data_IF_554764562001
#
_entry.id   IF_554764562001
#
_cell.length_a   1.000
_cell.length_b   1.000
_cell.length_c   1.000
_cell.angle_alpha   90.00
_cell.angle_beta   90.00
_cell.angle_gamma   90.00
#
_symmetry.space_group_name_H-M   'P 1'
#
loop_
_entity.id
_entity.type
_entity.pdbx_description
1 polymer ?
#
# COMPACT_ATOMS: atom_id res chain seq x y z
N UNK A 1 -8.91 -14.66 -26.76
CA UNK A 1 -9.20 -15.80 -25.19
C UNK A 1 -7.66 -15.46 -24.96
N UNK A 2 -7.86 -14.67 -23.88
CA UNK A 2 -6.38 -14.89 -23.16
C UNK A 2 -6.85 -14.33 -21.85
N UNK A 3 -7.35 -16.34 -21.11
CA UNK A 3 -6.97 -15.96 -19.78
C UNK A 3 -6.06 -15.37 -19.08
N UNK A 4 -6.35 -13.98 -18.28
CA UNK A 4 -5.36 -13.54 -17.65
C UNK A 4 -4.90 -14.45 -15.92
N UNK A 5 -3.70 -15.09 -16.19
CA UNK A 5 -3.04 -15.76 -15.11
C UNK A 5 -2.98 -14.64 -13.98
N UNK A 6 -3.97 -14.44 -12.95
CA UNK A 6 -3.31 -14.34 -11.71
C UNK A 6 -3.04 -15.30 -10.78
N UNK A 7 -1.62 -15.23 -10.81
CA UNK A 7 -1.28 -16.35 -9.70
C UNK A 7 -1.72 -16.03 -8.60
N UNK A 8 -1.74 -16.74 -7.56
CA UNK A 8 -2.21 -16.48 -6.32
C UNK A 8 -0.84 -17.43 -5.26
N UNK A 9 -0.09 -15.90 -5.11
CA UNK A 9 1.11 -15.94 -4.11
C UNK A 9 1.18 -16.40 -3.21
N UNK A 10 1.78 -17.67 -2.85
CA UNK A 10 1.73 -18.41 -1.86
C UNK A 10 3.10 -18.28 -1.01
N UNK A 11 2.42 -17.34 0.11
CA UNK A 11 3.91 -16.87 1.12
C UNK A 11 4.37 -18.27 2.04
N UNK A 12 5.31 -19.01 1.51
CA UNK A 12 6.01 -19.63 2.53
C UNK A 12 6.50 -19.32 3.70
N UNK A 13 6.15 -19.09 4.73
CA UNK A 13 6.54 -18.56 5.84
C UNK A 13 7.97 -19.52 6.08
N UNK A 14 8.97 -18.66 6.44
CA UNK A 14 10.22 -19.07 6.53
C UNK A 14 10.84 -18.55 8.19
N UNK A 15 10.57 -20.02 8.51
CA UNK A 15 10.87 -19.70 10.83
C UNK A 15 12.22 -19.34 10.53
N UNK A 16 12.64 -17.95 11.10
CA UNK A 16 14.54 -18.20 11.36
C UNK A 16 14.42 -18.12 12.79
N UNK A 17 15.54 -19.07 13.17
CA UNK A 17 16.54 -19.43 14.64
C UNK A 17 16.85 -17.93 15.10
N UNK A 18 16.75 -18.03 16.37
CA UNK A 18 17.60 -16.72 16.89
C UNK A 18 19.26 -17.44 17.16
N UNK A 19 19.90 -16.45 16.96
CA UNK A 19 20.81 -16.87 17.89
C UNK A 19 21.87 -15.45 18.28
N UNK A 20 21.96 -15.23 19.44
CA UNK A 20 22.33 -14.01 20.22
C UNK A 20 23.87 -14.08 19.96
N UNK A 21 24.31 -13.06 20.17
CA UNK A 21 25.87 -12.13 20.41
C UNK A 21 26.15 -11.38 21.13
N UNK A 22 26.89 -11.14 22.31
CA UNK A 22 27.07 -10.51 23.27
C UNK A 22 27.85 -9.00 23.23
N UNK A 23 27.26 -7.96 23.98
CA UNK A 23 28.44 -6.96 23.87
C UNK A 23 29.45 -6.94 24.49
N UNK A 24 30.55 -6.06 23.89
CA UNK A 24 31.19 -5.52 25.02
C UNK A 24 31.76 -3.94 24.79
N UNK A 25 32.05 -3.30 25.82
CA UNK A 25 32.46 -1.78 25.68
C UNK A 25 33.40 -1.26 25.51
N UNK A 26 33.12 -0.19 24.90
CA UNK A 26 34.64 1.04 24.91
C UNK A 26 34.66 2.24 23.63
N UNK A 27 34.37 3.40 24.35
CA UNK A 27 35.24 4.07 24.33
C UNK A 27 35.52 5.73 23.71
N UNK A 28 35.39 6.73 24.09
CA UNK A 28 35.50 7.68 24.16
C UNK A 28 35.36 8.98 22.64
N UNK A 29 34.85 9.58 22.79
CA UNK A 29 34.13 11.32 22.59
C UNK A 29 35.33 11.87 21.58
N UNK A 30 34.40 12.52 20.84
CA UNK A 30 34.71 13.56 20.18
C UNK A 30 33.30 14.34 19.50
N UNK A 31 33.43 15.81 20.17
CA UNK A 31 32.47 16.86 19.87
C UNK A 31 32.63 17.31 18.69
N UNK A 32 31.84 16.77 18.00
CA UNK A 32 31.07 17.22 16.44
C UNK A 32 30.36 18.17 16.55
N UNK A 33 30.40 19.44 16.09
CA UNK A 33 29.52 20.89 15.67
C UNK A 33 28.51 20.68 14.98
N UNK A 34 27.06 21.44 15.38
CA UNK A 34 25.83 21.07 14.96
C UNK A 34 25.73 21.26 13.72
N UNK A 35 25.56 20.58 12.39
CA UNK A 35 25.49 20.52 11.12
C UNK A 35 23.97 21.66 11.10
N UNK A 36 23.75 22.11 10.06
CA UNK A 36 22.79 22.50 9.63
C UNK A 36 21.36 22.24 10.04
N UNK A 37 20.18 22.85 10.83
CA UNK A 37 19.00 22.51 10.96
C UNK A 37 18.33 22.21 9.88
N UNK A 38 18.09 21.10 9.79
CA UNK A 38 16.95 20.69 8.67
C UNK A 38 15.33 21.52 8.97
N UNK A 39 15.05 22.08 8.20
CA UNK A 39 14.34 23.27 7.75
C UNK A 39 13.15 22.28 7.88
N UNK A 40 12.02 22.32 9.01
CA UNK A 40 11.26 21.78 9.42
C UNK A 40 10.31 22.33 8.44
N UNK A 41 9.69 21.59 7.05
CA UNK A 41 8.66 22.32 6.54
C UNK A 41 7.38 22.18 7.68
N UNK A 42 6.73 22.90 6.96
CA UNK A 42 4.92 22.89 7.62
C UNK A 42 4.69 22.10 7.56
N UNK A 43 4.21 20.99 9.36
CA UNK A 43 3.82 20.36 9.52
C UNK A 43 2.67 19.89 9.31
N UNK A 44 2.39 18.70 9.06
CA UNK A 44 0.82 17.87 8.74
C UNK A 44 0.06 18.45 10.59
N UNK A 45 0.16 19.69 10.72
CA UNK A 45 -0.93 19.86 12.02
C UNK A 45 -2.10 18.92 11.65
N UNK A 46 -2.48 18.46 12.83
CA UNK A 46 -3.78 17.11 13.01
C UNK A 46 -4.37 16.77 11.78
N UNK A 47 -3.98 16.58 10.70
CA UNK A 47 -4.58 16.61 9.46
C UNK A 47 -5.59 15.04 9.62
N UNK A 48 -6.49 14.95 9.19
CA UNK A 48 -7.33 13.76 9.41
C UNK A 48 -6.68 12.60 8.72
N UNK A 49 -6.59 11.51 9.52
CA UNK A 49 -5.88 10.40 8.49
C UNK A 49 -6.62 10.02 7.37
N UNK A 50 -5.83 9.38 6.32
CA UNK A 50 -6.40 8.98 4.75
C UNK A 50 -6.95 8.17 4.77
N UNK A 51 -8.26 8.62 4.13
CA UNK A 51 -9.42 7.59 4.28
C UNK A 51 -9.38 7.29 2.71
N UNK A 52 -8.85 6.31 2.48
CA UNK A 52 -8.57 5.74 0.57
C UNK A 52 -8.95 4.63 0.45
N UNK A 53 -9.54 4.39 -0.52
CA UNK A 53 -9.51 3.34 -1.30
C UNK A 53 -8.44 2.78 -2.75
N UNK A 54 -8.13 1.78 -3.21
CA UNK A 54 -7.10 1.70 -4.50
C UNK A 54 -8.54 0.94 -5.55
N UNK A 55 -8.50 1.51 -6.55
CA UNK A 55 -8.82 1.69 -7.78
C UNK A 55 -7.48 1.00 -8.69
N UNK A 56 -7.77 -0.40 -8.63
CA UNK A 56 -6.41 -1.00 -9.82
C UNK A 56 -6.80 -0.65 -10.90
N UNK A 57 -6.13 -0.72 -11.62
CA UNK A 57 -6.79 -1.51 -13.01
C UNK A 57 -5.56 -2.88 -13.37
N UNK A 58 -6.43 -3.71 -14.43
CA UNK A 58 -6.07 -5.01 -14.73
C UNK A 58 -5.61 -4.70 -16.76
N UNK A 59 -6.35 -4.42 -17.20
CA UNK A 59 -6.04 -3.70 -18.69
C UNK A 59 -5.97 -2.80 -19.42
N UNK A 60 -5.32 -2.42 -20.33
CA UNK A 60 -4.99 -1.18 -20.57
C UNK A 60 -6.54 -0.27 -20.97
N UNK A 61 -6.68 0.75 -20.69
CA UNK A 61 -7.92 1.37 -21.23
C UNK A 61 -9.27 1.07 -19.82
N UNK A 62 -8.79 0.85 -18.70
CA UNK A 62 -9.41 0.47 -17.81
C UNK A 62 -10.09 1.81 -17.38
N UNK A 63 -8.88 2.88 -16.99
CA UNK A 63 -8.85 4.16 -16.59
C UNK A 63 -9.75 5.06 -17.47
N UNK A 64 -9.63 4.92 -18.61
CA UNK A 64 -10.82 5.62 -19.44
C UNK A 64 -11.82 5.20 -20.21
N UNK A 65 -12.14 4.13 -19.02
CA UNK A 65 -13.65 3.77 -19.24
C UNK A 65 -14.57 4.52 -18.70
N UNK A 66 -15.84 4.40 -19.21
CA UNK A 66 -16.83 5.03 -18.35
C UNK A 66 -17.38 4.80 -17.35
N UNK A 67 -17.02 3.68 -17.08
CA UNK A 67 -17.12 2.36 -15.80
C UNK A 67 -16.73 3.17 -14.43
N UNK A 68 -15.26 3.55 -14.60
CA UNK A 68 -14.26 4.42 -13.97
C UNK A 68 -14.44 5.57 -13.22
N UNK A 69 -15.41 6.48 -13.94
CA UNK A 69 -16.39 7.39 -13.65
C UNK A 69 -17.20 7.17 -12.07
N UNK A 70 -17.67 5.90 -12.75
CA UNK A 70 -18.97 5.44 -12.20
C UNK A 70 -18.53 4.88 -10.55
N UNK A 71 -17.13 4.41 -10.58
CA UNK A 71 -16.67 3.70 -9.57
C UNK A 71 -15.89 5.31 -8.45
N UNK A 72 -15.58 6.08 -9.23
CA UNK A 72 -14.94 6.94 -8.81
C UNK A 72 -16.27 7.68 -7.53
N UNK A 73 -17.39 7.53 -8.05
CA UNK A 73 -18.23 8.63 -7.60
C UNK A 73 -18.90 7.44 -6.30
N UNK A 74 -18.97 6.18 -6.38
CA UNK A 74 -18.99 5.14 -5.32
C UNK A 74 -18.10 5.12 -4.28
N UNK A 75 -16.83 5.07 -4.52
CA UNK A 75 -15.83 5.11 -3.50
C UNK A 75 -15.66 6.40 -2.88
N UNK A 76 -16.36 7.38 -3.58
CA UNK A 76 -16.66 9.10 -2.71
C UNK A 76 -17.53 8.87 -2.00
N UNK A 77 -18.74 8.00 -2.05
CA UNK A 77 -20.48 7.69 -1.59
C UNK A 77 -19.81 6.70 -0.11
N UNK A 78 -18.68 6.23 -0.19
CA UNK A 78 -18.69 5.88 1.26
C UNK A 78 -17.92 6.66 2.21
N UNK A 79 -17.20 8.03 1.74
CA UNK A 79 -16.86 9.06 2.55
C UNK A 79 -15.02 8.86 2.80
N UNK A 80 -14.66 8.15 1.64
CA UNK A 80 -12.91 8.14 1.04
C UNK A 80 -12.61 9.87 0.68
N UNK A 81 -11.61 10.28 0.74
CA UNK A 81 -11.50 11.03 0.62
C UNK A 81 -9.96 11.13 -0.44
N UNK A 82 -9.81 10.00 -0.64
CA UNK A 82 -8.43 9.29 -1.22
C UNK A 82 -9.07 8.49 -1.93
N UNK A 83 -8.40 8.36 -3.52
CA UNK A 83 -8.49 6.87 -4.14
C UNK A 83 -6.67 6.62 -4.62
N UNK A 84 -6.15 5.76 -4.52
CA UNK A 84 -4.65 5.10 -5.40
C UNK A 84 -5.17 4.55 -6.40
N UNK A 85 -4.01 5.16 -7.13
CA UNK A 85 -4.09 4.02 -8.28
C UNK A 85 -2.82 3.47 -8.73
N UNK A 86 -2.76 2.65 -9.40
CA UNK A 86 -1.68 1.13 -9.15
C UNK A 86 -1.17 0.73 -10.79
N UNK A 87 -0.59 2.04 -11.28
CA UNK A 87 -0.07 1.49 -12.77
C UNK A 87 0.84 0.49 -12.67
N UNK A 88 1.18 -0.55 -13.40
CA UNK A 88 1.85 -1.76 -13.14
C UNK A 88 2.36 -2.23 -14.45
N UNK A 89 3.99 -1.79 -14.25
CA UNK A 89 5.18 -2.77 -15.42
C UNK A 89 5.42 -4.25 -15.12
N UNK A 90 6.33 -4.99 -15.90
CA UNK A 90 6.37 -5.99 -15.75
C UNK A 90 7.57 -6.51 -15.73
N UNK A 91 8.31 -7.43 -15.01
CA UNK A 91 9.36 -8.36 -15.37
C UNK A 91 9.54 -9.89 -15.48
N UNK A 92 10.11 -9.62 -16.46
CA UNK A 92 9.86 -11.54 -17.02
C UNK A 92 9.92 -12.49 -15.59
N UNK A 93 11.18 -11.96 -15.05
CA UNK A 93 11.59 -13.10 -13.69
C UNK A 93 12.53 -12.59 -12.74
N UNK A 94 11.90 -13.23 -11.43
CA UNK A 94 12.85 -12.68 -10.58
C UNK A 94 13.91 -12.34 -10.29
N UNK A 95 14.41 -12.78 -11.02
CA UNK A 95 16.18 -12.51 -11.31
C UNK A 95 16.84 -11.76 -12.34
N UNK A 96 15.72 -11.60 -13.17
CA UNK A 96 15.94 -10.11 -14.62
C UNK A 96 16.18 -9.12 -13.94
N UNK A 97 16.55 -7.80 -14.69
CA UNK A 97 16.98 -6.61 -14.50
C UNK A 97 16.00 -5.29 -15.51
N UNK A 98 15.26 -5.97 -16.58
CA UNK A 98 14.51 -4.99 -17.58
C UNK A 98 12.87 -5.39 -16.85
N UNK A 99 12.47 -3.99 -17.01
CA UNK A 99 10.91 -3.86 -16.94
C UNK A 99 10.23 -3.18 -18.06
N UNK A 100 8.85 -3.84 -18.59
CA UNK A 100 8.61 -3.63 -19.80
C UNK A 100 7.23 -3.44 -19.69
N UNK A 101 5.98 -2.73 -20.12
CA UNK A 101 4.94 -2.48 -19.99
C UNK A 101 4.28 -3.78 -21.31
N UNK A 102 2.70 -3.86 -20.79
CA UNK A 102 2.32 -5.42 -21.35
C UNK A 102 0.73 -4.62 -21.83
N UNK A 103 -0.46 -5.25 -22.24
CA UNK A 103 -1.50 -4.93 -22.69
C UNK A 103 -2.22 -4.91 -21.00
N UNK A 104 -1.50 -5.07 -19.59
CA UNK A 104 -2.36 -5.20 -18.72
C UNK A 104 -2.07 -3.74 -18.06
N UNK A 105 -0.95 -3.08 -18.74
CA UNK A 105 -0.21 -2.00 -18.25
C UNK A 105 -1.04 -0.38 -18.85
N UNK A 106 -1.59 0.44 -17.70
CA UNK A 106 -2.68 1.51 -17.82
C UNK A 106 -1.57 2.63 -18.47
N UNK A 107 -2.32 3.28 -19.88
CA UNK A 107 -1.75 4.06 -20.81
C UNK A 107 -1.53 5.20 -19.55
N UNK A 108 -0.54 5.89 -20.36
CA UNK A 108 -0.07 7.52 -19.12
C UNK A 108 -1.10 8.11 -19.43
N UNK A 109 -2.28 8.50 -20.89
CA UNK A 109 -2.83 9.48 -20.92
C UNK A 109 -4.68 9.01 -20.07
N UNK A 110 -4.64 7.46 -20.24
CA UNK A 110 -5.56 6.83 -19.47
C UNK A 110 -5.05 7.52 -17.64
N UNK A 111 -3.96 7.25 -17.38
CA UNK A 111 -4.03 7.64 -16.05
C UNK A 111 -4.68 9.21 -15.54
N UNK A 112 -3.49 10.17 -16.41
CA UNK A 112 -4.01 11.32 -16.50
C UNK A 112 -5.31 11.99 -16.68
N UNK A 113 -6.35 11.53 -17.53
CA UNK A 113 -7.50 11.18 -17.29
C UNK A 113 -7.92 10.77 -16.09
N UNK A 114 -7.50 10.01 -15.63
CA UNK A 114 -8.59 9.26 -14.12
C UNK A 114 -8.04 9.90 -13.16
N UNK A 115 -6.88 10.54 -12.89
CA UNK A 115 -6.37 11.26 -11.71
C UNK A 115 -7.22 12.76 -12.00
N UNK A 116 -7.37 13.44 -13.27
CA UNK A 116 -8.36 14.61 -13.04
C UNK A 116 -9.88 14.09 -12.56
N UNK A 117 -10.34 12.71 -13.44
CA UNK A 117 -11.84 12.71 -13.10
C UNK A 117 -12.05 12.84 -11.17
N UNK A 118 -10.79 11.85 -10.68
CA UNK A 118 -10.84 11.59 -9.01
C UNK A 118 -10.63 13.27 -8.83
N UNK A 119 -10.09 13.83 -9.17
CA UNK A 119 -10.24 15.52 -8.58
C UNK A 119 -11.55 16.26 -8.79
N UNK A 120 -12.08 15.98 -9.78
CA UNK A 120 -13.60 16.51 -9.97
C UNK A 120 -14.45 15.74 -9.29
N UNK A 121 -14.38 14.39 -9.23
CA UNK A 121 -15.07 13.54 -7.76
C UNK A 121 -14.90 13.95 -6.26
N UNK A 122 -14.14 15.27 -5.88
CA UNK A 122 -13.24 15.45 -5.02
C UNK A 122 -12.60 14.38 -3.53
N UNK A 123 -11.79 13.55 -4.82
CA UNK A 123 -10.92 12.66 -4.61
C UNK A 123 -9.37 13.14 -4.07
N UNK A 124 -8.66 13.39 -3.37
CA UNK A 124 -7.00 13.31 -3.36
C UNK A 124 -6.56 12.09 -4.14
N UNK A 125 -5.14 12.25 -4.63
CA UNK A 125 -4.87 11.17 -5.63
C UNK A 125 -3.44 10.69 -4.95
N UNK A 126 -3.07 9.23 -4.51
CA UNK A 126 -1.99 8.74 -4.66
C UNK A 126 -1.77 7.96 -5.48
N UNK A 127 -0.49 7.96 -6.22
CA UNK A 127 0.20 7.11 -7.23
C UNK A 127 0.86 6.06 -6.56
N UNK A 128 0.54 4.93 -6.64
CA UNK A 128 1.77 3.75 -6.37
C UNK A 128 1.92 3.03 -7.70
N UNK A 129 3.15 2.82 -8.05
CA UNK A 129 3.51 1.76 -9.22
C UNK A 129 3.75 0.92 -8.74
N UNK A 130 3.37 -0.05 -9.47
CA UNK A 130 3.99 -1.81 -9.32
C UNK A 130 4.63 -2.35 -10.38
N UNK A 131 5.41 -3.04 -9.93
CA UNK A 131 6.40 -3.82 -10.80
C UNK A 131 6.00 -5.38 -10.43
N UNK A 132 5.32 -5.95 -11.17
CA UNK A 132 4.64 -7.61 -11.63
C UNK A 132 5.66 -8.59 -12.18
N UNK A 133 5.68 -10.09 -11.81
CA UNK A 133 6.19 -11.12 -12.42
C UNK A 133 4.98 -10.91 -13.61
N UNK A 134 6.05 -11.18 -14.36
CA UNK A 134 4.66 -11.17 -16.22
C UNK A 134 3.99 -12.84 -16.00
N UNK A 135 5.00 -13.79 -15.38
CA UNK A 135 4.85 -15.09 -15.64
C UNK A 135 4.03 -15.55 -14.22
N UNK A 136 3.74 -14.71 -13.30
CA UNK A 136 3.18 -14.84 -12.20
C UNK A 136 3.92 -15.01 -11.09
N UNK A 137 3.37 -14.56 -10.02
CA UNK A 137 4.85 -14.95 -8.58
C UNK A 137 4.77 -13.54 -7.74
N UNK A 138 5.26 -13.40 -6.86
CA UNK A 138 5.39 -12.89 -5.42
C UNK A 138 6.42 -12.01 -6.01
N UNK A 139 6.10 -10.50 -6.37
CA UNK A 139 7.25 -9.64 -6.41
C UNK A 139 7.71 -9.32 -5.22
N UNK A 140 7.95 -9.35 -3.73
CA UNK A 140 9.04 -9.90 -2.88
C UNK A 140 10.06 -10.53 -3.22
N UNK A 141 9.43 -11.58 -4.08
CA UNK A 141 10.67 -12.81 -4.41
C UNK A 141 12.10 -12.01 -5.46
N UNK A 142 11.69 -10.50 -6.05
CA UNK A 142 12.45 -10.09 -6.94
C UNK A 142 13.80 -9.80 -6.36
N UNK A 143 14.87 -10.68 -6.89
CA UNK A 143 16.28 -11.06 -6.44
C UNK A 143 17.19 -10.62 -7.77
N UNK A 144 17.93 -9.68 -8.36
CA UNK A 144 17.64 -9.74 -9.45
C UNK A 144 19.32 -10.19 -9.53
N UNK A 145 19.92 -10.76 -10.59
CA UNK A 145 20.91 -11.09 -10.67
C UNK A 145 22.32 -10.41 -11.03
N UNK A 146 21.63 -9.17 -11.59
CA UNK A 146 22.64 -7.77 -12.02
C UNK A 146 21.61 -6.50 -10.79
N UNK A 147 21.98 -6.27 -9.69
CA UNK A 147 21.51 -5.69 -8.86
C UNK A 147 21.47 -3.73 -9.17
N UNK A 148 22.64 -3.71 -9.88
CA UNK A 148 23.37 -2.07 -10.81
C UNK A 148 22.23 -2.04 -12.01
N UNK A 149 22.03 -2.90 -13.06
CA UNK A 149 21.06 -2.89 -13.91
C UNK A 149 19.42 -2.59 -13.90
N UNK A 150 19.23 -3.73 -12.75
CA UNK A 150 18.18 -3.45 -12.18
C UNK A 150 17.17 -2.14 -11.39
N UNK A 151 18.27 -1.64 -10.68
CA UNK A 151 18.31 -0.24 -9.82
C UNK A 151 18.45 0.41 -11.07
N UNK A 152 18.86 0.46 -12.46
CA UNK A 152 19.10 1.25 -13.51
C UNK A 152 17.84 1.30 -13.96
N UNK A 153 16.92 0.53 -14.26
CA UNK A 153 15.85 -0.13 -14.98
C UNK A 153 14.60 0.44 -14.26
N UNK A 154 14.95 0.12 -12.80
CA UNK A 154 13.42 1.20 -11.58
C UNK A 154 13.83 2.62 -11.33
N UNK A 155 15.20 3.10 -11.38
CA UNK A 155 15.26 4.36 -11.54
C UNK A 155 14.25 5.10 -12.67
N UNK A 156 14.31 4.57 -13.98
CA UNK A 156 13.64 4.90 -14.91
C UNK A 156 11.80 4.76 -14.92
N UNK A 157 11.79 3.60 -14.76
CA UNK A 157 10.07 3.10 -14.51
C UNK A 157 9.78 3.96 -13.22
N UNK A 158 9.93 4.22 -11.96
CA UNK A 158 9.73 4.94 -11.20
C UNK A 158 9.73 6.87 -11.30
N UNK A 159 10.89 7.64 -11.89
CA UNK A 159 10.75 8.30 -12.19
C UNK A 159 9.96 9.29 -13.50
N UNK A 160 9.28 7.70 -14.58
CA UNK A 160 8.53 8.39 -15.44
C UNK A 160 7.14 8.29 -14.72
N UNK A 161 6.85 7.91 -13.91
CA UNK A 161 5.77 7.48 -13.18
C UNK A 161 5.75 9.39 -12.01
N UNK A 162 6.54 9.11 -11.55
CA UNK A 162 6.46 10.76 -10.33
C UNK A 162 6.58 11.79 -11.22
N UNK A 163 7.08 11.86 -12.61
CA UNK A 163 7.03 12.98 -13.29
C UNK A 163 5.74 12.79 -13.92
N UNK A 164 4.87 11.95 -13.94
CA UNK A 164 3.53 11.74 -14.56
C UNK A 164 2.31 12.47 -13.25
N UNK A 165 3.04 12.08 -12.14
CA UNK A 165 2.21 12.43 -10.83
C UNK A 165 2.29 13.85 -10.33
N UNK A 166 3.27 14.37 -10.83
CA UNK A 166 3.38 15.81 -10.79
C UNK A 166 2.65 16.66 -11.45
N UNK A 167 2.80 16.41 -13.31
CA UNK A 167 1.99 17.29 -14.11
C UNK A 167 0.90 16.74 -13.71
N UNK A 168 0.38 15.62 -13.70
CA UNK A 168 -0.92 15.28 -12.77
C UNK A 168 -1.59 15.69 -11.40
N UNK A 169 -0.74 16.18 -10.96
CA UNK A 169 -1.49 16.61 -9.30
C UNK A 169 -1.87 15.61 -8.37
N UNK A 170 -1.32 14.66 -8.47
CA UNK A 170 -1.47 13.75 -7.30
C UNK A 170 -0.60 14.10 -6.40
N UNK A 171 -1.50 14.18 -4.98
CA UNK A 171 -1.11 14.38 -3.94
C UNK A 171 0.03 13.46 -2.74
N UNK A 172 0.39 12.59 -3.31
CA UNK A 172 0.81 11.76 -2.62
C UNK A 172 1.79 10.53 -3.41
N UNK A 173 2.89 10.18 -3.71
CA UNK A 173 3.53 8.71 -4.25
C UNK A 173 4.13 8.00 -3.78
N UNK A 174 4.21 6.45 -4.07
CA UNK A 174 4.66 5.55 -3.44
C UNK A 174 5.94 5.60 -4.28
N UNK A 175 7.55 5.23 -3.84
CA UNK A 175 8.30 4.63 -4.43
C UNK A 175 8.95 3.92 -5.15
N UNK A 176 7.88 2.75 -4.22
CA UNK A 176 7.75 1.41 -4.71
C UNK A 176 7.06 0.76 -3.52
N UNK A 177 6.57 -0.59 -4.11
CA UNK A 177 6.02 -1.59 -3.25
C UNK A 177 6.19 -2.92 -3.18
N UNK A 178 6.48 -3.52 -1.91
CA UNK A 178 6.80 -5.05 -1.40
C UNK A 178 7.70 -5.21 -2.38
N UNK A 179 9.12 -4.71 -2.62
CA UNK A 179 9.98 -4.81 -3.26
C UNK A 179 11.18 -6.03 -1.94
N UNK A 180 10.73 -6.32 -1.24
CA UNK A 180 11.60 -7.35 0.13
C UNK A 180 13.00 -8.11 -0.18
N UNK A 181 12.81 -8.10 -1.82
CA UNK A 181 14.26 -8.71 -2.34
C UNK A 181 15.24 -7.92 -2.36
N UNK A 182 14.93 -6.47 -3.01
CA UNK A 182 15.57 -5.34 -3.06
C UNK A 182 16.31 -4.14 -1.97
N UNK A 183 14.70 -4.31 -0.80
CA UNK A 183 14.71 -3.17 -0.12
C UNK A 183 15.63 -2.89 1.00
N UNK A 184 16.60 -3.79 1.01
CA UNK A 184 17.96 -3.98 2.28
C UNK A 184 18.63 -3.02 1.49
N UNK A 185 19.13 -2.71 0.00
CA UNK A 185 19.87 -2.12 -0.32
C UNK A 185 19.72 -0.50 -0.05
N UNK A 186 19.82 -0.48 1.11
CA UNK A 186 19.30 1.51 1.75
C UNK A 186 20.31 2.30 0.66
N UNK A 187 21.19 1.98 -0.29
CA UNK A 187 22.47 2.96 -0.52
C UNK A 187 21.84 3.07 -2.08
N UNK A 188 21.36 2.08 -2.51
CA UNK A 188 20.71 2.07 -4.05
C UNK A 188 19.01 3.11 -3.75
N UNK A 189 18.45 2.38 -2.95
CA UNK A 189 17.35 2.89 -2.73
C UNK A 189 17.20 4.67 -2.47
N UNK A 190 18.22 5.28 -1.66
CA UNK A 190 18.02 6.28 -1.19
C UNK A 190 18.48 7.07 -2.39
N UNK A 191 19.00 6.47 -2.78
CA UNK A 191 19.14 7.35 -4.60
C UNK A 191 17.91 7.20 -5.38
N UNK A 192 17.10 6.16 -5.77
CA UNK A 192 16.18 5.91 -6.28
C UNK A 192 15.18 7.40 -5.61
N UNK A 193 14.87 7.31 -4.24
CA UNK A 193 14.43 8.46 -3.50
C UNK A 193 14.19 9.53 -3.97
N UNK A 194 16.13 10.21 -4.16
CA UNK A 194 16.26 11.48 -4.50
C UNK A 194 16.26 11.47 -5.88
N UNK A 195 16.49 10.59 -6.81
CA UNK A 195 16.07 10.17 -7.82
C UNK A 195 14.43 11.06 -8.15
N UNK A 196 13.17 10.01 -7.56
CA UNK A 196 12.11 10.37 -7.81
C UNK A 196 11.71 12.10 -6.67
N UNK A 197 12.35 12.73 -6.09
CA UNK A 197 12.01 13.74 -5.47
C UNK A 197 12.60 14.93 -6.50
N UNK A 198 13.60 14.32 -7.41
CA UNK A 198 14.10 15.52 -8.59
C UNK A 198 12.64 15.61 -9.30
N UNK A 199 11.69 15.07 -9.73
CA UNK A 199 10.57 14.71 -10.47
C UNK A 199 9.80 15.27 -9.86
N UNK A 200 9.23 14.48 -8.28
CA UNK A 200 7.83 14.85 -7.83
C UNK A 200 8.19 15.75 -6.21
N UNK A 201 7.20 16.87 -5.90
CA UNK A 201 7.50 17.63 -4.97
C UNK A 201 7.02 17.43 -3.87
N UNK A 202 5.57 16.20 -4.02
CA UNK A 202 4.90 16.35 -2.63
C UNK A 202 5.44 15.12 -2.11
N UNK A 203 4.89 14.31 -0.86
CA UNK A 203 4.62 13.85 0.13
C UNK A 203 5.32 12.44 -0.59
N UNK A 204 6.63 11.88 -0.71
CA UNK A 204 6.61 10.38 -0.63
C UNK A 204 6.45 9.43 0.28
N UNK A 205 5.68 7.87 -0.13
CA UNK A 205 6.18 6.75 1.04
C UNK A 205 7.23 5.73 0.20
N UNK A 206 7.08 4.65 0.78
CA UNK A 206 7.44 3.02 0.20
C UNK A 206 6.21 1.85 0.94
N UNK A 207 5.99 1.41 0.19
CA UNK A 207 4.33 0.32 0.58
C UNK A 207 5.63 -0.58 1.28
N UNK A 208 5.36 -1.11 1.96
CA UNK A 208 6.36 -2.45 2.70
C UNK A 208 5.21 -3.14 3.08
N UNK A 209 5.48 -4.38 2.92
CA UNK A 209 4.97 -5.55 3.00
C UNK A 209 5.08 -5.60 4.72
N UNK A 210 3.71 -5.80 5.70
CA UNK A 210 3.78 -6.22 7.54
C UNK A 210 4.81 -6.86 8.22
N UNK A 211 5.51 -7.64 7.44
CA UNK A 211 6.33 -8.45 7.95
C UNK A 211 8.19 -8.14 7.10
N UNK A 212 7.97 -7.06 6.29
CA UNK A 212 9.48 -6.49 5.83
C UNK A 212 9.43 -4.98 6.47
N UNK A 213 8.76 -4.48 6.76
CA UNK A 213 8.58 -2.81 6.94
C UNK A 213 9.87 -2.80 7.77
N UNK A 214 10.73 -3.53 8.61
CA UNK A 214 11.54 -3.15 9.70
C UNK A 214 13.02 -3.35 9.19
N UNK A 215 12.73 -3.86 8.08
CA UNK A 215 13.86 -4.17 7.74
C UNK A 215 14.17 -3.30 6.56
N UNK A 216 13.82 -2.03 6.41
CA UNK A 216 13.72 -1.03 5.14
C UNK A 216 14.78 0.36 6.10
N UNK A 217 15.59 -0.02 5.13
CA UNK A 217 16.57 0.97 6.17
C UNK A 217 16.50 2.70 6.06
N UNK A 218 15.75 3.25 4.72
CA UNK A 218 15.60 4.34 4.20
C UNK A 218 14.31 5.02 4.15
N UNK A 219 13.82 4.75 5.09
CA UNK A 219 12.29 5.61 6.45
C UNK A 219 12.88 7.02 6.06
N UNK A 220 14.15 7.59 6.39
CA UNK A 220 14.27 8.78 7.15
C UNK A 220 14.45 9.66 5.75
N UNK A 221 14.41 9.08 4.92
CA UNK A 221 14.20 9.87 2.91
C UNK A 221 13.49 9.86 2.88
N UNK A 222 12.11 9.06 3.37
CA UNK A 222 10.41 9.22 2.96
C UNK A 222 10.05 10.31 3.87
N UNK A 223 8.63 10.60 4.08
CA UNK A 223 7.57 11.99 4.60
C UNK A 223 6.73 10.78 5.65
N UNK A 224 6.60 9.66 5.14
CA UNK A 224 5.68 8.61 5.81
C UNK A 224 5.85 7.15 5.68
N UNK A 225 6.05 6.41 6.43
CA UNK A 225 6.24 5.44 7.01
C UNK A 225 4.88 4.37 6.00
N UNK A 226 5.19 3.68 5.16
CA UNK A 226 3.75 2.91 4.35
C UNK A 226 4.41 1.23 4.46
N UNK A 227 2.81 1.07 4.80
CA UNK A 227 2.91 -0.25 4.77
C UNK A 227 1.80 -1.28 4.49
N UNK A 228 1.86 -2.24 3.48
CA UNK A 228 0.61 -3.22 3.06
C UNK A 228 0.39 -4.18 4.64
N UNK A 229 -0.85 -3.78 5.14
CA UNK A 229 -1.26 -4.05 6.24
C UNK A 229 -1.91 -5.34 6.18
N UNK A 230 -1.36 -6.62 5.78
CA UNK A 230 -1.73 -8.02 5.95
C UNK A 230 -1.86 -8.75 7.33
N UNK A 231 -1.61 -8.14 8.16
CA UNK A 231 -1.36 -9.07 9.12
C UNK A 231 -2.19 -10.01 10.04
N UNK A 232 -2.64 -11.48 9.60
CA UNK A 232 -3.26 -12.28 10.24
C UNK A 232 -3.73 -12.28 11.63
N UNK A 233 -5.00 -12.11 11.60
CA UNK A 233 -5.56 -12.02 13.22
C UNK A 233 -6.01 -12.54 14.08
N UNK A 234 -6.05 -14.08 13.88
CA UNK A 234 -6.73 -15.07 14.18
C UNK A 234 -6.32 -16.08 13.50
N UNK A 235 -6.15 -17.11 14.31
CA UNK A 235 -6.09 -18.91 14.09
C UNK A 235 -6.76 -19.60 13.10
N UNK A 236 -7.70 -19.35 13.41
CA UNK A 236 -9.24 -19.59 12.86
C UNK A 236 -10.23 -18.66 12.31
N UNK A 237 -11.43 -19.06 11.23
CA UNK A 237 -12.47 -18.17 11.18
C UNK A 237 -13.03 -17.38 11.32
N UNK A 238 -13.25 -16.31 11.97
CA UNK A 238 -14.19 -15.87 13.14
C UNK A 238 -14.48 -14.09 12.86
N UNK A 239 -15.74 -14.15 12.73
CA UNK A 239 -16.49 -12.70 12.46
C UNK A 239 -16.66 -11.78 13.93
N UNK A 240 -15.95 -12.22 14.97
CA UNK A 240 -15.98 -11.45 16.18
C UNK A 240 -14.76 -10.25 16.24
N UNK A 241 -15.39 -8.91 15.77
CA UNK A 241 -14.63 -7.84 15.65
C UNK A 241 -14.28 -7.83 16.94
N UNK A 242 -14.54 -7.89 18.30
CA UNK A 242 -13.46 -7.32 19.40
C UNK A 242 -12.72 -8.50 19.85
N UNK A 243 -12.38 -9.61 19.22
CA UNK A 243 -11.71 -10.57 19.36
C UNK A 243 -10.38 -10.17 18.02
N UNK A 244 -11.02 -9.89 16.75
CA UNK A 244 -9.95 -9.14 16.28
C UNK A 244 -9.35 -7.50 16.36
N UNK A 245 -9.94 -6.95 17.25
CA UNK A 245 -9.51 -5.60 17.64
C UNK A 245 -8.23 -6.25 18.81
N UNK A 246 -8.73 -6.92 19.29
CA UNK A 246 -7.74 -7.01 20.31
C UNK A 246 -6.34 -7.84 19.99
N UNK A 247 -6.45 -8.65 18.95
CA UNK A 247 -5.48 -9.02 17.82
C UNK A 247 -4.67 -8.16 17.18
N UNK A 248 -5.14 -6.59 17.47
CA UNK A 248 -4.32 -5.75 16.76
C UNK A 248 -3.74 -5.00 18.26
N UNK A 249 -3.91 -5.03 19.44
CA UNK A 249 -3.15 -4.32 20.55
C UNK A 249 -1.30 -4.43 20.51
N UNK A 250 -0.93 -5.80 20.38
CA UNK A 250 0.48 -5.78 20.17
C UNK A 250 0.76 -5.46 18.94
N UNK A 251 0.22 -5.56 17.79
CA UNK A 251 0.42 -4.54 16.47
C UNK A 251 0.68 -3.21 16.74
N UNK A 252 -0.16 -2.58 16.88
CA UNK A 252 -0.36 -0.97 17.27
C UNK A 252 0.94 -0.60 18.28
N UNK A 253 1.14 -1.11 19.45
CA UNK A 253 1.96 -0.98 20.46
C UNK A 253 3.47 -1.15 19.61
N UNK A 254 4.07 -1.83 19.06
CA UNK A 254 5.04 -2.33 17.81
C UNK A 254 5.18 -0.79 17.35
N UNK A 255 3.97 -0.76 16.08
CA UNK A 255 3.95 0.45 14.93
C UNK A 255 4.39 1.94 15.85
N UNK A 256 3.63 1.88 16.92
CA UNK A 256 4.14 3.32 17.77
C UNK A 256 5.03 3.55 18.29
N UNK A 257 6.09 2.66 18.76
CA UNK A 257 7.25 2.52 18.84
C UNK A 257 8.07 2.82 17.46
N UNK A 258 7.46 2.01 16.77
CA UNK A 258 8.29 2.30 15.19
C UNK A 258 8.08 3.56 14.89
N UNK A 259 7.22 4.17 15.07
CA UNK A 259 6.71 5.57 14.34
C UNK A 259 7.71 6.66 15.00
N UNK A 260 7.64 6.16 16.76
CA UNK A 260 8.12 7.07 17.43
C UNK A 260 9.99 7.02 17.00
N UNK A 261 10.46 6.01 16.52
CA UNK A 261 11.86 6.12 16.49
C UNK A 261 12.38 6.29 15.27
N UNK A 262 11.52 6.38 14.03
CA UNK A 262 11.53 7.42 12.90
C UNK A 262 10.93 8.40 12.57
N UNK A 263 10.52 9.25 13.77
CA UNK A 263 10.36 10.17 13.80
C UNK A 263 8.38 10.78 12.59
N UNK A 264 8.16 9.50 12.19
CA UNK A 264 7.40 9.12 11.14
C UNK A 264 5.98 8.70 11.61
N UNK A 265 5.50 9.56 10.92
CA UNK A 265 3.73 8.61 10.65
C UNK A 265 3.66 7.75 10.02
N UNK A 266 2.74 6.33 10.59
CA UNK A 266 2.76 5.70 9.31
C UNK A 266 1.09 5.24 9.33
N UNK A 267 1.36 4.93 7.69
CA UNK A 267 -0.04 5.18 6.47
C UNK A 267 -0.44 3.41 6.02
N UNK A 268 -1.05 2.62 5.80
CA UNK A 268 -1.66 1.52 5.90
C UNK A 268 -1.47 2.22 4.00
N UNK A 269 -1.25 1.78 3.26
CA UNK A 269 -1.02 1.89 1.82
C UNK A 269 -1.60 0.71 1.37
N UNK A 270 -1.97 -0.20 2.13
CA UNK A 270 -2.69 -1.34 1.78
C UNK A 270 -3.64 -2.00 3.07
N UNK A 271 -4.93 -2.10 3.13
CA UNK A 271 -5.42 -3.25 4.19
C UNK A 271 -6.48 -3.75 3.63
N UNK A 272 -6.66 -5.06 3.57
CA UNK A 272 -7.67 -5.55 2.88
C UNK A 272 -8.01 -7.21 3.32
N UNK A 273 -9.41 -7.36 3.40
CA UNK A 273 -9.89 -8.74 3.50
C UNK A 273 -10.61 -9.42 2.32
N UNK A 274 -10.23 -10.76 2.12
CA UNK A 274 -11.52 -11.01 0.79
C UNK A 274 -12.69 -11.50 1.50
N UNK A 275 -13.76 -11.36 1.23
CA UNK A 275 -15.23 -11.92 1.77
C UNK A 275 -15.38 -13.70 1.84
N UNK A 276 -14.62 -14.25 1.89
CA UNK A 276 -13.98 -15.50 2.28
C UNK A 276 -14.09 -16.00 3.74
N UNK A 277 -14.60 -16.96 4.17
CA UNK A 277 -14.72 -17.44 5.58
C UNK A 277 -12.95 -17.64 5.63
N UNK A 278 -12.19 -17.23 7.03
CA UNK A 278 -10.94 -17.53 6.78
C UNK A 278 -9.75 -16.34 6.33
N UNK A 279 -10.98 -15.17 6.25
CA UNK A 279 -9.93 -14.38 5.53
C UNK A 279 -8.69 -13.55 6.87
N UNK A 280 -9.59 -13.89 7.93
CA UNK A 280 -8.68 -12.62 9.15
C UNK A 280 -7.29 -13.94 9.30
N UNK A 281 -7.56 -14.89 8.58
CA UNK A 281 -6.11 -15.97 9.39
C UNK A 281 -5.02 -15.68 8.17
N UNK A 282 -5.15 -15.35 6.97
CA UNK A 282 -4.50 -14.69 5.62
C UNK A 282 -4.87 -13.93 5.11
N UNK A 283 -5.07 -12.94 5.39
CA UNK A 283 -5.40 -11.31 4.96
C UNK A 283 -5.01 -11.25 3.17
N UNK A 284 -3.39 -11.65 3.04
CA UNK A 284 -2.68 -11.52 2.02
C UNK A 284 -3.05 -12.62 0.93
N UNK A 285 -4.02 -13.48 1.28
CA UNK A 285 -4.48 -14.64 0.25
C UNK A 285 -5.58 -13.84 -0.61
N UNK A 286 -5.74 -14.22 -1.90
CA UNK A 286 -6.92 -14.04 -2.76
C UNK A 286 -7.93 -15.36 -2.34
N UNK A 287 -7.63 -16.35 -2.00
CA UNK A 287 -8.05 -17.51 -2.19
C UNK A 287 -7.80 -18.17 -0.92
N UNK A 288 -8.74 -17.76 0.23
CA UNK A 288 -8.75 -18.80 1.56
C UNK A 288 -9.83 -19.51 1.73
N UNK A 289 -10.70 -19.83 0.94
CA UNK A 289 -11.88 -21.15 1.08
C UNK A 289 -12.66 -20.08 -0.30
N UNK A 290 -13.72 -21.31 -0.76
CA UNK A 290 -14.78 -21.14 -1.61
C UNK A 290 -16.07 -20.72 -0.88
N UNK A 291 -16.18 -20.41 0.48
CA UNK A 291 -17.19 -20.09 1.50
C UNK A 291 -17.31 -18.51 1.78
N UNK A 292 -18.29 -17.82 1.17
CA UNK A 292 -18.55 -16.73 1.50
C UNK A 292 -18.29 -16.24 3.09
N UNK A 293 -17.97 -15.22 3.52
CA UNK A 293 -17.64 -14.39 4.80
C UNK A 293 -17.50 -12.89 4.70
N UNK A 294 -18.73 -12.57 4.52
CA UNK A 294 -18.77 -11.15 4.35
C UNK A 294 -19.04 -10.66 5.56
N UNK A 295 -19.22 -11.04 6.24
CA UNK A 295 -19.85 -10.72 8.41
C UNK A 295 -18.07 -10.82 8.48
N UNK A 296 -17.27 -11.87 8.43
CA UNK A 296 -15.98 -11.67 8.79
C UNK A 296 -14.78 -10.48 8.00
N UNK A 297 -15.40 -10.17 6.93
CA UNK A 297 -14.61 -9.13 6.23
C UNK A 297 -15.00 -7.98 6.88
N UNK A 298 -16.57 -7.64 7.28
CA UNK A 298 -17.05 -5.93 7.54
C UNK A 298 -16.23 -6.79 9.06
N UNK A 299 -16.14 -6.95 9.84
CA UNK A 299 -15.69 -7.68 11.62
C UNK A 299 -14.11 -7.03 11.36
N UNK A 300 -13.65 -7.58 10.53
CA UNK A 300 -11.50 -7.29 10.00
C UNK A 300 -11.88 -5.76 10.19
N UNK A 301 -12.66 -5.00 8.85
CA UNK A 301 -12.62 -3.76 8.63
C UNK A 301 -13.19 -2.45 9.84
N UNK A 302 -13.96 -3.26 11.02
CA UNK A 302 -14.30 -2.83 12.04
C UNK A 302 -12.97 -2.81 13.28
N UNK A 303 -12.63 -3.64 13.35
CA UNK A 303 -11.23 -3.95 14.16
C UNK A 303 -10.44 -3.22 13.79
N UNK A 304 -9.75 -2.90 12.59
CA UNK A 304 -9.00 -2.16 12.29
C UNK A 304 -9.07 -0.49 12.58
N UNK A 305 -10.17 -0.18 11.88
CA UNK A 305 -10.37 1.40 12.24
C UNK A 305 -10.94 1.66 13.86
N UNK A 306 -11.23 0.58 14.86
CA UNK A 306 -11.48 0.91 15.83
C UNK A 306 -9.69 0.45 16.65
N UNK A 307 -9.14 0.11 16.33
CA UNK A 307 -7.92 -0.01 16.87
C UNK A 307 -7.30 1.14 16.49
N UNK A 308 -6.94 1.78 15.65
CA UNK A 308 -6.22 2.58 14.74
C UNK A 308 -6.63 4.09 14.96
N UNK A 309 -8.06 4.48 14.93
CA UNK A 309 -8.55 5.63 14.88
C UNK A 309 -8.06 6.70 16.02
N UNK A 310 -7.73 7.80 15.70
CA UNK A 310 -7.36 8.89 16.85
C UNK A 310 -6.24 8.53 17.49
N UNK A 311 -5.46 7.46 17.06
CA UNK A 311 -3.82 7.64 17.33
C UNK A 311 -2.73 8.64 16.52
N UNK A 312 -2.07 9.78 17.21
CA UNK A 312 -1.34 10.71 16.58
C UNK A 312 -0.55 10.02 15.41
N UNK A 313 0.27 9.21 15.77
CA UNK A 313 1.03 8.44 14.86
C UNK A 313 0.49 8.09 13.51
N UNK A 314 -1.05 7.76 13.53
CA UNK A 314 -1.66 6.86 12.41
C UNK A 314 -1.74 8.08 11.26
N UNK A 315 -1.38 7.81 10.04
CA UNK A 315 -1.80 8.58 8.80
C UNK A 315 -3.21 8.20 8.38
N UNK A 316 -3.49 6.83 8.45
CA UNK A 316 -4.79 6.28 7.94
C UNK A 316 -4.54 5.18 6.96
N UNK A 317 -5.65 5.07 6.35
CA UNK A 317 -5.47 3.39 5.64
C UNK A 317 -5.54 3.68 3.52
N UNK A 318 -5.34 2.93 3.00
CA UNK A 318 -5.71 2.61 1.55
C UNK A 318 -6.36 1.28 1.55
N UNK A 319 -7.89 1.14 1.50
CA UNK A 319 -8.24 -0.43 1.66
C UNK A 319 -7.82 -0.80 -0.05
N UNK A 320 -7.34 -2.15 0.29
CA UNK A 320 -7.22 -3.32 -0.93
C UNK A 320 -8.38 -3.26 -1.44
N UNK A 321 -9.64 -3.69 -2.21
CA UNK A 321 -9.79 -2.48 -2.77
C UNK A 321 -10.96 -2.47 -3.32
N UNK A 322 -11.05 -1.36 -4.62
CA UNK A 322 -12.57 -1.28 -5.16
C UNK A 322 -11.87 -1.98 -7.16
N UNK A 323 -12.49 -3.35 -6.84
CA UNK A 323 -12.41 -4.17 -7.99
C UNK A 323 -13.46 -4.79 -8.23
N UNK A 324 -14.47 -4.24 -9.29
CA UNK A 324 -15.81 -4.54 -10.21
C UNK A 324 -15.87 -4.10 -11.07
N UNK A 325 -14.32 -4.13 -12.15
CA UNK A 325 -14.21 -4.58 -13.68
C UNK A 325 -15.10 -5.54 -13.94
N UNK A 326 -15.95 -5.62 -15.35
CA UNK A 326 -16.32 -6.46 -15.76
C UNK A 326 -15.40 -7.97 -16.00
N UNK A 327 -14.31 -7.43 -16.41
CA UNK A 327 -13.72 -8.49 -16.96
C UNK A 327 -12.04 -8.34 -15.57
N UNK A 328 -12.36 -8.25 -14.19
CA UNK A 328 -11.33 -8.62 -13.05
C UNK A 328 -11.10 -9.71 -12.91
N UNK A 329 -11.60 -11.25 -13.61
CA UNK A 329 -10.82 -12.55 -13.21
C UNK A 329 -11.66 -13.37 -12.97
N UNK A 330 -11.43 -14.53 -12.50
CA UNK A 330 -11.84 -15.39 -11.97
C UNK A 330 -12.92 -15.90 -10.53
N UNK A 331 -12.11 -15.18 -9.75
CA UNK A 331 -12.94 -14.58 -8.22
C UNK A 331 -14.17 -13.96 -8.77
N UNK A 332 -15.39 -14.41 -7.81
CA UNK A 332 -16.47 -13.90 -8.08
C UNK A 332 -16.68 -12.65 -6.91
N UNK A 333 -17.19 -11.41 -7.19
CA UNK A 333 -17.23 -10.57 -6.51
C UNK A 333 -17.46 -10.65 -5.05
N UNK A 334 -18.58 -11.99 -4.91
CA UNK A 334 -19.16 -12.20 -3.48
C UNK A 334 -18.06 -12.75 -3.05
N UNK A 335 -17.14 -13.42 -3.20
CA UNK A 335 -15.50 -13.77 -2.67
C UNK A 335 -14.18 -12.90 -2.85
N UNK A 336 -14.43 -11.70 -3.58
CA UNK A 336 -13.22 -10.79 -3.69
C UNK A 336 -13.09 -9.88 -2.81
N UNK A 337 -11.76 -8.50 -2.30
CA UNK A 337 -11.61 -7.92 -2.09
C UNK A 337 -12.84 -6.67 -1.69
N UNK A 338 -13.31 -6.52 -3.25
CA UNK A 338 -14.38 -5.00 -3.36
C UNK A 338 -15.25 -5.23 -1.75
N UNK A 339 -15.14 -4.13 -0.76
CA UNK A 339 -16.21 -3.97 0.25
C UNK A 339 -17.10 -3.49 -0.77
N UNK A 340 -17.47 -3.19 -1.48
CA UNK A 340 -18.97 -2.53 -2.89
C UNK A 340 -20.20 -3.66 -2.89
N UNK A 341 -21.31 -3.25 -1.51
CA UNK A 341 -22.53 -3.66 -1.78
C UNK A 341 -22.41 -4.78 -0.90
N UNK A 342 -21.22 -4.81 -0.06
CA UNK A 342 -21.00 -5.60 1.18
C UNK A 342 -20.99 -5.00 2.20
N UNK A 343 -21.27 -5.81 3.47
CA UNK A 343 -21.39 -5.15 5.19
C UNK A 343 -20.20 -4.38 5.24
N UNK A 344 -19.02 -4.63 5.05
CA UNK A 344 -17.81 -4.27 4.76
C UNK A 344 -18.02 -2.49 4.51
N UNK A 345 -18.71 -2.45 3.28
CA UNK A 345 -18.78 -0.62 2.60
C UNK A 345 -19.89 -0.30 4.06
N UNK A 346 -20.40 -0.92 4.09
CA UNK A 346 -21.81 -0.22 5.23
C UNK A 346 -20.71 0.29 6.29
N UNK A 347 -19.74 -0.33 6.94
CA UNK A 347 -18.22 0.13 7.81
C UNK A 347 -18.10 1.04 7.62
N UNK A 348 -17.52 1.20 6.30
CA UNK A 348 -16.85 2.99 5.88
C UNK A 348 -17.49 3.41 5.96
N UNK A 349 -18.78 3.54 5.46
CA UNK A 349 -19.89 4.78 5.30
C UNK A 349 -20.10 5.16 6.69
N UNK A 350 -20.27 4.45 7.44
CA UNK A 350 -20.31 4.63 9.21
C UNK A 350 -19.44 5.45 9.61
N UNK A 351 -18.08 5.02 9.95
CA UNK A 351 -17.14 5.26 10.38
C UNK A 351 -16.63 6.22 9.81
N UNK A 352 -16.40 6.68 8.53
CA UNK A 352 -16.03 7.86 7.73
C UNK A 352 -16.91 9.24 7.50
N UNK A 353 -18.28 8.96 7.75
CA UNK A 353 -19.10 9.81 7.96
C UNK A 353 -19.51 10.55 9.03
N UNK A 354 -19.19 9.61 10.20
CA UNK A 354 -19.15 10.10 12.00
C UNK A 354 -17.78 11.06 11.85
N UNK A 355 -16.85 11.20 11.55
CA UNK A 355 -15.92 11.58 11.49
C UNK A 355 -15.64 13.48 10.91
N UNK A 356 -16.55 13.60 9.73
CA UNK A 356 -16.58 14.62 9.19
C UNK A 356 -17.58 16.12 10.16
N UNK A 357 -18.33 15.36 10.68
CA UNK A 357 -19.33 16.33 12.14
C UNK A 357 -18.41 16.99 12.92
N UNK A 358 -17.17 17.03 12.89
CA UNK A 358 -16.30 17.70 14.11
C UNK A 358 -14.82 18.21 14.09
N UNK A 359 -15.18 19.10 12.74
CA UNK A 359 -14.41 19.78 11.85
C UNK A 359 -15.17 20.94 11.09
N UNK A 360 -15.86 21.77 11.81
CA UNK A 360 -16.60 22.62 11.27
C UNK A 360 -15.83 24.50 12.84
#
# INVERSE_FOLDING_TARGET
MNAGRRAAGTLLAAALLLAGCSFGPGGEGGEEEPGPSASTRPGDGKAAGMRGITLPSWNTGDYSSPVAAAYLRQIAATGARWVTFTPTWYQDGAADAGMHTTGETAGDDDLRHVIGLAHRTGLKVMLKPHVDLAKGGDRAGIRPRDAGAWFTAYERFITHYAKLAEGAGAERFAVGTELAGTSRDGARWSKVVRAVRAQYRGPLTYAANYDEYRTVPFWDDLDVIGIDAYWPLADRPTADAARLRDAWKPITQELAAFSARHHRRILFTEAGYVSQRGATTAPYSWTVSKSAGEDEQAAAYEALLTALDGKPWWAGVCWWMWDDWPDSGETPRRLAYTPHGKPAEDVLRRRWRAGSTGAD
#
